data_IF_990604922772
#
_entry.id   IF_990604922772
#
_cell.length_a   1.000
_cell.length_b   1.000
_cell.length_c   1.000
_cell.angle_alpha   90.00
_cell.angle_beta   90.00
_cell.angle_gamma   90.00
#
_symmetry.space_group_name_H-M   'P 1'
#
loop_
_entity.id
_entity.type
_entity.pdbx_description
1 polymer ?
#
# COMPACT_ATOMS: atom_id res chain seq x y z
N UNK A 1 8.74 0.43 -10.22
CA UNK A 1 7.63 -0.94 -8.70
C UNK A 1 8.61 -0.72 -7.59
N UNK A 2 7.97 -0.11 -6.30
CA UNK A 2 7.94 -0.15 -5.51
C UNK A 2 6.73 -0.82 -4.61
N UNK A 3 5.98 -0.34 -3.30
CA UNK A 3 4.82 -1.33 -2.59
C UNK A 3 3.94 -0.25 -3.15
N UNK A 4 2.73 -0.79 -3.51
CA UNK A 4 1.53 -0.04 -4.31
C UNK A 4 0.60 0.06 -2.94
N UNK A 5 0.08 0.36 -2.04
CA UNK A 5 -1.18 0.37 -1.77
C UNK A 5 -2.35 0.83 -2.49
N UNK A 6 -3.46 -0.21 -2.83
CA UNK A 6 -4.62 0.04 -3.78
C UNK A 6 -5.91 0.25 -2.98
N UNK A 7 -6.46 0.85 -2.60
CA UNK A 7 -8.12 1.34 -2.26
C UNK A 7 -9.05 1.59 -3.31
N UNK A 8 -9.93 0.51 -3.59
CA UNK A 8 -11.01 0.81 -4.59
C UNK A 8 -12.31 1.30 -4.40
N UNK A 9 -12.92 2.40 -4.55
CA UNK A 9 -13.79 3.08 -4.16
C UNK A 9 -14.80 3.09 -5.27
N UNK A 10 -16.14 2.83 -5.05
CA UNK A 10 -17.30 2.66 -6.22
C UNK A 10 -18.27 3.98 -5.37
N UNK A 11 -17.90 4.82 -5.02
CA UNK A 11 -18.76 6.39 -4.36
C UNK A 11 -18.88 6.75 -5.18
N UNK A 12 -20.65 7.05 -5.02
CA UNK A 12 -21.48 8.09 -5.84
C UNK A 12 -21.43 9.60 -5.02
N UNK A 13 -21.26 11.04 -5.98
CA UNK A 13 -21.82 11.96 -5.17
C UNK A 13 -21.94 11.88 -3.54
N UNK A 14 -23.24 11.48 -3.10
CA UNK A 14 -23.74 11.32 -2.13
C UNK A 14 -23.31 10.44 -1.36
N UNK A 15 -22.04 9.80 -1.63
CA UNK A 15 -20.73 9.07 -1.10
C UNK A 15 -20.01 9.78 -0.47
N UNK A 16 -19.27 10.66 -1.51
CA UNK A 16 -18.37 11.52 -0.98
C UNK A 16 -18.72 12.89 -0.21
N UNK A 17 -20.07 13.61 -0.26
CA UNK A 17 -21.00 14.27 0.96
C UNK A 17 -21.24 13.79 2.05
N UNK A 18 -21.02 12.50 2.35
CA UNK A 18 -21.36 12.05 3.54
C UNK A 18 -20.18 11.72 4.65
N UNK A 19 -20.52 12.42 5.60
CA UNK A 19 -19.31 12.49 6.83
C UNK A 19 -19.23 11.69 7.93
N UNK A 20 -20.27 10.66 7.73
CA UNK A 20 -20.53 9.73 8.55
C UNK A 20 -20.03 8.39 8.17
N UNK A 21 -19.17 8.24 6.43
CA UNK A 21 -18.21 7.26 5.84
C UNK A 21 -17.05 7.48 6.41
N UNK A 22 -16.18 6.49 7.18
CA UNK A 22 -15.01 6.80 6.91
C UNK A 22 -14.13 6.49 6.06
N UNK A 23 -13.08 8.34 6.17
CA UNK A 23 -12.43 8.99 5.19
C UNK A 23 -11.79 7.58 4.23
N UNK A 24 -11.56 7.36 3.09
CA UNK A 24 -10.88 6.49 2.34
C UNK A 24 -9.00 7.16 2.62
N UNK A 25 -8.96 8.19 2.57
CA UNK A 25 -7.85 9.29 2.92
C UNK A 25 -7.19 8.15 4.05
N UNK A 26 -8.06 8.52 5.14
CA UNK A 26 -7.42 8.12 6.49
C UNK A 26 -7.35 6.52 6.51
N UNK A 27 -8.29 5.92 5.97
CA UNK A 27 -7.81 4.11 5.92
C UNK A 27 -6.47 3.80 5.88
N UNK A 28 -6.34 4.06 4.24
CA UNK A 28 -5.13 3.76 3.59
C UNK A 28 -4.03 4.72 4.50
N UNK A 29 -3.98 6.04 4.74
CA UNK A 29 -2.71 6.35 5.51
C UNK A 29 -1.81 5.32 6.95
N UNK A 30 -3.74 4.88 7.26
CA UNK A 30 -3.57 4.09 8.22
C UNK A 30 -2.98 2.43 8.07
N UNK A 31 -3.24 2.05 7.02
CA UNK A 31 -2.82 0.63 6.33
C UNK A 31 -1.35 1.07 6.26
N UNK A 32 -0.72 2.34 5.27
CA UNK A 32 0.60 2.59 5.07
C UNK A 32 1.25 2.76 5.95
N UNK A 33 0.96 3.45 7.36
CA UNK A 33 1.92 3.65 8.42
C UNK A 33 2.12 2.49 8.73
N UNK A 34 1.19 1.24 8.93
CA UNK A 34 1.07 0.11 9.34
C UNK A 34 1.91 -1.16 8.83
N UNK A 35 1.72 -0.97 7.44
CA UNK A 35 2.43 -1.45 6.64
C UNK A 35 4.09 -1.32 6.54
N UNK A 36 4.55 0.16 6.63
CA UNK A 36 5.75 0.74 6.87
C UNK A 36 6.27 0.05 8.06
N UNK A 37 5.61 -0.11 9.80
CA UNK A 37 6.29 -0.24 10.36
C UNK A 37 6.41 -2.10 10.60
N UNK A 38 5.56 -2.69 9.47
CA UNK A 38 5.74 -3.82 9.54
C UNK A 38 6.75 -4.90 8.99
N UNK A 39 7.15 -3.73 7.60
CA UNK A 39 8.58 -4.12 6.70
C UNK A 39 9.57 -3.58 7.74
N UNK A 40 9.81 -2.41 7.93
CA UNK A 40 10.93 -1.89 9.08
C UNK A 40 11.11 -2.73 9.59
N UNK A 41 10.27 -3.37 10.90
CA UNK A 41 10.59 -4.33 11.65
C UNK A 41 11.35 -5.54 11.44
N UNK A 42 10.43 -5.93 10.10
CA UNK A 42 11.44 -7.60 9.40
C UNK A 42 12.16 -7.13 8.77
N UNK A 43 12.66 -5.94 8.15
CA UNK A 43 14.17 -5.86 7.46
C UNK A 43 14.79 -5.43 8.44
N UNK A 44 15.04 -5.45 9.95
CA UNK A 44 15.79 -5.36 10.79
C UNK A 44 16.01 -7.06 11.26
N UNK A 45 14.97 -7.41 11.44
CA UNK A 45 15.07 -8.57 12.28
C UNK A 45 15.68 -9.91 11.37
N UNK A 46 15.43 -9.77 10.07
CA UNK A 46 15.35 -10.67 8.83
C UNK A 46 16.97 -10.74 8.18
N UNK A 47 17.49 -9.33 8.72
CA UNK A 47 18.56 -9.36 8.04
C UNK A 47 18.37 -9.00 6.30
N UNK A 48 17.29 -8.49 6.05
CA UNK A 48 16.85 -7.98 4.39
C UNK A 48 17.57 -6.62 3.87
N UNK A 49 18.96 -7.45 3.65
CA UNK A 49 19.63 -6.39 3.44
C UNK A 49 19.45 -5.78 2.05
N UNK A 50 18.07 -5.20 2.29
CA UNK A 50 17.47 -4.00 1.25
C UNK A 50 18.76 -2.96 1.14
N UNK A 51 19.70 -3.59 -0.47
CA UNK A 51 21.14 -2.95 -0.74
C UNK A 51 21.29 -1.84 0.29
N UNK A 52 22.06 -2.27 1.26
CA UNK A 52 22.97 -1.28 2.37
C UNK A 52 23.96 -0.62 1.53
N UNK A 53 23.76 0.78 1.04
CA UNK A 53 24.28 1.59 0.38
C UNK A 53 25.07 2.25 1.14
N UNK A 54 26.16 2.39 1.02
CA UNK A 54 27.44 3.58 1.75
C UNK A 54 26.60 4.68 2.55
N UNK A 55 25.44 5.39 1.62
CA UNK A 55 24.80 6.35 2.10
C UNK A 55 24.09 6.27 3.51
N UNK A 56 23.63 4.68 3.64
CA UNK A 56 22.35 4.78 4.66
C UNK A 56 21.20 3.22 4.14
N UNK A 57 20.49 3.67 5.35
CA UNK A 57 19.63 2.80 4.89
C UNK A 57 18.35 3.17 3.66
N UNK A 58 18.23 2.09 2.70
CA UNK A 58 17.24 2.77 1.59
C UNK A 58 15.88 2.85 1.90
N UNK A 59 15.38 3.95 1.68
CA UNK A 59 13.81 4.29 2.03
C UNK A 59 12.81 3.22 0.99
N UNK A 60 11.72 2.73 2.49
CA UNK A 60 10.95 1.93 1.71
C UNK A 60 9.97 2.47 0.76
N UNK A 61 9.86 2.89 -0.81
CA UNK A 61 9.49 3.24 -1.50
C UNK A 61 7.19 2.82 -1.57
N UNK A 62 6.58 2.82 -0.24
CA UNK A 62 5.23 3.02 0.00
C UNK A 62 4.40 3.67 -1.05
N UNK A 63 3.36 3.51 -2.35
CA UNK A 63 2.67 4.46 -2.59
C UNK A 63 1.09 4.34 -2.12
N UNK A 64 0.34 5.23 -1.63
CA UNK A 64 -0.74 5.42 -1.51
C UNK A 64 -1.69 5.49 -2.66
N UNK A 65 -3.25 4.39 -3.65
CA UNK A 65 -3.56 5.55 -4.42
C UNK A 65 -5.19 4.53 -4.26
N UNK A 66 -6.16 5.48 -3.93
CA UNK A 66 -7.18 5.30 -4.23
C UNK A 66 -7.71 5.68 -5.49
N UNK A 67 -8.31 4.62 -5.56
CA UNK A 67 -8.71 4.53 -7.15
C UNK A 67 -10.70 4.36 -7.25
N UNK A 68 -11.34 5.15 -8.04
CA UNK A 68 -12.23 5.38 -7.91
C UNK A 68 -13.14 4.59 -9.29
N UNK A 69 -14.06 3.99 -9.45
CA UNK A 69 -14.75 3.31 -10.43
C UNK A 69 -15.58 4.12 -11.14
N UNK A 70 -16.04 5.05 -10.46
CA UNK A 70 -17.12 6.30 -11.08
C UNK A 70 -16.50 7.83 -11.23
N UNK A 71 -17.03 8.26 -10.11
CA UNK A 71 -16.42 9.80 -10.18
C UNK A 71 -15.27 10.12 -8.87
N UNK A 72 -14.27 9.81 -9.51
CA UNK A 72 -13.54 10.82 -8.77
C UNK A 72 -13.04 12.25 -8.19
N UNK A 73 -13.08 12.36 -7.14
CA UNK A 73 -12.98 13.47 -6.58
C UNK A 73 -12.16 15.04 -7.10
N UNK A 74 -12.06 15.67 -7.25
CA UNK A 74 -11.18 16.64 -7.69
C UNK A 74 -10.26 17.12 -6.64
N UNK A 75 -10.63 17.11 -5.44
CA UNK A 75 -9.86 17.41 -4.25
C UNK A 75 -8.21 15.98 -4.66
N UNK A 76 -7.24 17.15 -3.78
CA UNK A 76 -5.89 16.10 -4.09
C UNK A 76 -5.66 16.03 -2.28
N UNK A 77 -5.02 15.07 -2.12
CA UNK A 77 -4.46 14.65 -0.39
C UNK A 77 -3.22 14.69 -0.44
N UNK A 78 -2.11 15.17 0.34
CA UNK A 78 -1.18 14.69 0.59
C UNK A 78 -0.78 13.51 0.74
N UNK A 79 0.50 12.94 0.33
CA UNK A 79 0.87 11.33 0.51
C UNK A 79 0.40 10.16 -0.13
N UNK A 80 -0.88 10.61 -0.54
CA UNK A 80 -1.84 10.16 -1.54
C UNK A 80 -2.23 10.13 -2.97
N UNK A 81 -2.10 9.34 -4.21
CA UNK A 81 -2.63 9.76 -5.40
C UNK A 81 -3.92 9.18 -5.59
N UNK A 82 -5.06 10.20 -5.90
CA UNK A 82 -6.42 9.51 -6.68
C UNK A 82 -6.37 9.62 -8.12
N UNK A 83 -7.14 8.48 -8.47
CA UNK A 83 -7.03 8.25 -9.77
C UNK A 83 -8.30 7.62 -10.26
N UNK A 84 -8.86 7.93 -11.52
CA UNK A 84 -9.87 6.96 -12.04
C UNK A 84 -9.60 5.47 -12.35
N UNK A 85 -10.26 4.94 -12.78
CA UNK A 85 -9.93 3.09 -13.21
C UNK A 85 -8.68 3.28 -14.41
N UNK A 86 -9.01 3.74 -15.20
CA UNK A 86 -8.46 3.90 -16.99
C UNK A 86 -6.81 4.38 -16.15
N UNK A 87 -6.61 5.67 -15.10
CA UNK A 87 -5.69 6.17 -15.24
C UNK A 87 -4.64 4.72 -14.86
N UNK A 88 -5.28 3.88 -13.48
CA UNK A 88 -4.09 2.76 -12.83
C UNK A 88 -3.48 2.61 -13.28
N UNK A 89 -3.56 1.94 -14.68
CA UNK A 89 -2.10 1.28 -14.96
C UNK A 89 -1.34 1.84 -15.66
N UNK A 90 -1.37 2.86 -16.39
CA UNK A 90 -0.58 4.29 -16.79
C UNK A 90 0.40 4.59 -15.43
N UNK A 91 0.14 4.96 -14.72
CA UNK A 91 0.36 5.28 -13.25
C UNK A 91 1.64 4.52 -12.41
N UNK A 92 0.60 3.15 -12.60
CA UNK A 92 2.02 2.22 -11.64
C UNK A 92 2.85 1.62 -12.93
N UNK A 93 2.89 2.35 -14.08
CA UNK A 93 3.53 1.73 -15.47
C UNK A 93 4.39 2.46 -15.22
N UNK A 94 4.57 3.89 -14.72
CA UNK A 94 5.39 5.32 -14.79
C UNK A 94 6.71 5.20 -14.05
N UNK A 95 6.42 4.29 -13.02
CA UNK A 95 7.44 4.19 -11.96
C UNK A 95 8.56 2.91 -12.42
N UNK A 96 10.05 3.35 -12.42
CA UNK A 96 10.90 1.91 -12.34
C UNK A 96 11.07 1.37 -11.08
N UNK A 97 11.82 0.22 -11.23
CA UNK A 97 11.54 -0.72 -10.30
C UNK A 97 12.56 -0.50 -9.15
N UNK A 98 12.04 -0.33 -7.79
CA UNK A 98 12.90 0.23 -6.96
C UNK A 98 13.52 -1.18 -5.94
N UNK A 99 12.45 -2.66 -6.61
CA UNK A 99 13.40 -3.67 -5.87
C UNK A 99 14.15 -4.31 -6.99
N UNK A 100 14.84 -5.06 -6.40
CA UNK A 100 15.10 -6.21 -7.38
C UNK A 100 14.25 -7.49 -7.14
N UNK A 101 14.11 -8.58 -8.13
CA UNK A 101 13.31 -9.56 -8.19
C UNK A 101 13.28 -10.49 -6.63
N UNK A 102 14.48 -11.05 -6.50
CA UNK A 102 14.53 -11.35 -5.14
C UNK A 102 14.33 -10.23 -3.71
N UNK A 103 14.64 -9.15 -3.83
CA UNK A 103 13.66 -8.06 -3.25
C UNK A 103 12.41 -8.53 -3.02
N UNK A 104 11.64 -8.32 -3.99
CA UNK A 104 9.94 -8.26 -4.63
C UNK A 104 9.75 -9.54 -4.48
N UNK A 105 10.35 -11.24 -4.32
CA UNK A 105 9.89 -12.15 -3.76
C UNK A 105 10.01 -12.61 -2.60
N UNK A 106 11.09 -11.57 -1.73
CA UNK A 106 10.83 -12.16 -0.56
C UNK A 106 9.77 -11.53 0.14
N UNK A 107 9.57 -9.91 -0.18
CA UNK A 107 8.82 -9.01 0.05
C UNK A 107 7.09 -9.85 0.10
N UNK A 108 6.80 -10.06 -1.00
CA UNK A 108 5.84 -10.56 -1.15
C UNK A 108 5.61 -12.08 -0.19
N UNK A 109 6.54 -12.48 -0.19
CA UNK A 109 5.97 -14.11 0.67
C UNK A 109 6.07 -14.24 1.75
N UNK A 110 6.55 -12.67 2.47
CA UNK A 110 6.78 -12.67 3.97
C UNK A 110 5.07 -12.15 4.16
N UNK A 111 4.40 -11.04 3.34
CA UNK A 111 3.20 -10.37 3.52
C UNK A 111 2.40 -11.71 3.26
N UNK A 112 2.76 -12.85 2.09
CA UNK A 112 1.66 -14.10 1.89
C UNK A 112 1.47 -14.83 3.14
N UNK A 113 2.71 -15.10 4.33
CA UNK A 113 3.09 -15.73 4.97
C UNK A 113 2.02 -14.93 6.57
N UNK A 114 1.81 -14.00 7.08
CA UNK A 114 1.30 -12.79 7.55
C UNK A 114 -0.18 -13.24 7.39
N UNK A 115 -0.40 -12.98 6.15
CA UNK A 115 -1.75 -12.62 5.62
C UNK A 115 -2.37 -14.50 5.95
N UNK A 116 -1.24 -15.56 6.05
CA UNK A 116 -1.96 -17.30 6.46
C UNK A 116 -2.02 -17.22 7.31
N UNK A 117 -0.87 -16.49 8.79
CA UNK A 117 -1.19 -17.01 10.29
C UNK A 117 -2.33 -16.40 10.09
N UNK A 118 -2.71 -15.06 10.10
CA UNK A 118 -3.96 -14.50 11.00
C UNK A 118 -5.14 -15.13 10.24
N UNK A 119 -5.49 -15.60 9.08
CA UNK A 119 -6.41 -16.38 8.92
C UNK A 119 -6.87 -17.96 9.46
N UNK A 120 -5.29 -18.28 10.37
CA UNK A 120 -5.47 -19.85 11.30
C UNK A 120 -5.93 -19.35 12.59
N UNK A 121 -5.50 -18.38 13.12
CA UNK A 121 -5.45 -17.72 14.17
C UNK A 121 -7.09 -17.56 14.13
N UNK A 122 -7.73 -16.85 13.00
CA UNK A 122 -9.20 -16.52 13.29
C UNK A 122 -10.16 -17.54 13.07
N UNK A 123 -9.59 -18.39 12.52
CA UNK A 123 -10.29 -19.95 12.77
C UNK A 123 -10.53 -20.44 13.95
N UNK A 124 -9.04 -20.47 14.61
CA UNK A 124 -8.89 -21.42 16.04
C UNK A 124 -9.80 -19.90 17.40
N UNK A 125 -10.23 -18.76 17.03
CA UNK A 125 -10.86 -18.27 17.57
C UNK A 125 -12.48 -18.03 17.84
N UNK A 126 -13.01 -19.04 16.81
CA UNK A 126 -14.17 -19.36 16.26
C UNK A 126 -14.67 -20.83 17.16
#
# INVERSE_FOLDING_TARGET
MGIFIIETKNWSNHSLDNLDLRSPVQQILRTNYALFKLLDITSRKHNWNFVRQHWGNRKIPIKNIIVFINNPPREQFQFIKILGLNELISYIKYFNSSFTKNETESIADHLQNLSQHNKVISKLTM
#
